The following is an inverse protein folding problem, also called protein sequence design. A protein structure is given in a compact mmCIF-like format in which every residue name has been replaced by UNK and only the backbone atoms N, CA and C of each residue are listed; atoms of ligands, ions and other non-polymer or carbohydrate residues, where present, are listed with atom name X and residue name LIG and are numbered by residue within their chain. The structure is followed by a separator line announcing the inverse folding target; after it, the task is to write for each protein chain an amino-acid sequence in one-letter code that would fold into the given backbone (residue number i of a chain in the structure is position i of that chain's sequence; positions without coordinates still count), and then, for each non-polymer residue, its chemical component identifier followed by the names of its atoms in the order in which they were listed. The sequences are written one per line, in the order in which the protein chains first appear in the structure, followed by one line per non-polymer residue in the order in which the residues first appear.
data_IF_084859219759
#
_entry.id   IF_084859219759
#
_cell.length_a   1.000
_cell.length_b   1.000
_cell.length_c   1.000
_cell.angle_alpha   90.00
_cell.angle_beta   90.00
_cell.angle_gamma   90.00
#
_symmetry.space_group_name_H-M   'P 1'
#
loop_
_entity.id
_entity.type
_entity.pdbx_description
1 polymer ?
#
# COMPACT_ATOMS: atom_id res chain seq x y z
N UNK A 1 -22.04 5.84 21.13
CA UNK A 1 -22.61 6.04 19.83
C UNK A 1 -21.19 4.89 19.17
N UNK A 2 -22.05 4.06 18.67
CA UNK A 2 -21.28 3.40 17.82
C UNK A 2 -20.09 4.06 17.03
N UNK A 3 -18.95 2.91 16.22
CA UNK A 3 -17.92 3.82 15.73
C UNK A 3 -18.70 3.82 14.31
N UNK A 4 -19.41 3.39 13.50
CA UNK A 4 -20.05 3.84 12.35
C UNK A 4 -20.92 5.52 12.77
N UNK A 5 -21.29 5.65 13.77
CA UNK A 5 -22.10 7.20 14.13
C UNK A 5 -21.03 8.03 14.61
N UNK A 6 -19.53 7.88 14.86
CA UNK A 6 -18.52 9.15 15.08
C UNK A 6 -17.95 9.11 13.90
N UNK A 7 -17.79 8.78 12.69
CA UNK A 7 -17.19 9.13 11.70
C UNK A 7 -18.02 8.82 10.69
N UNK A 8 -17.53 9.56 9.69
CA UNK A 8 -18.19 9.79 8.27
C UNK A 8 -17.40 9.13 7.32
N UNK A 9 -15.99 8.81 7.44
CA UNK A 9 -15.10 8.95 6.29
C UNK A 9 -13.90 7.32 6.79
N UNK A 10 -14.01 6.40 6.08
CA UNK A 10 -13.78 4.83 6.58
C UNK A 10 -12.40 4.83 4.98
N UNK A 11 -11.20 4.57 6.25
CA UNK A 11 -10.16 4.54 5.04
C UNK A 11 -9.87 3.12 5.62
N UNK A 12 -9.32 2.15 4.72
CA UNK A 12 -9.55 0.98 5.25
C UNK A 12 -8.24 0.40 4.34
N UNK A 13 -7.31 -0.54 4.74
CA UNK A 13 -6.41 -1.42 4.11
C UNK A 13 -7.20 -2.46 3.94
N UNK A 14 -6.65 -3.51 2.64
CA UNK A 14 -7.30 -4.70 2.02
C UNK A 14 -6.52 -6.17 2.66
N UNK A 15 -5.13 -5.95 2.52
CA UNK A 15 -4.74 -7.97 2.86
C UNK A 15 -4.72 -7.41 4.15
N UNK A 16 -5.32 -8.65 5.05
CA UNK A 16 -4.81 -8.43 6.23
C UNK A 16 -6.35 -8.31 7.13
N UNK A 17 -7.17 -7.02 6.62
CA UNK A 17 -8.18 -6.37 7.13
C UNK A 17 -9.70 -6.61 6.52
N UNK A 18 -9.50 -6.24 5.19
CA UNK A 18 -11.06 -6.70 4.31
C UNK A 18 -10.63 -8.16 3.69
N UNK A 19 -9.43 -8.34 2.97
CA UNK A 19 -9.72 -10.00 2.96
C UNK A 19 -8.24 -10.70 3.45
N UNK A 20 -7.94 -12.01 3.39
CA UNK A 20 -6.41 -12.68 3.64
C UNK A 20 -6.49 -13.88 2.86
N UNK A 21 -5.32 -13.93 1.80
CA UNK A 21 -4.82 -14.76 0.45
C UNK A 21 -5.89 -14.28 -0.28
N UNK A 22 -6.55 -15.31 -0.09
CA UNK A 22 -8.04 -15.59 -1.77
C UNK A 22 -9.01 -15.40 -0.77
N UNK A 23 -9.12 -15.47 0.14
CA UNK A 23 -10.66 -15.32 1.17
C UNK A 23 -10.78 -14.32 1.70
N UNK A 24 -12.01 -13.91 1.64
CA UNK A 24 -12.55 -12.68 2.53
C UNK A 24 -12.89 -13.02 3.99
N UNK A 25 -12.28 -11.38 4.75
CA UNK A 25 -12.39 -11.71 5.92
C UNK A 25 -14.11 -12.05 6.47
N UNK A 26 -14.50 -12.62 7.56
CA UNK A 26 -16.12 -12.47 7.73
C UNK A 26 -17.02 -11.54 7.83
N UNK A 27 -17.55 -11.09 7.46
CA UNK A 27 -18.62 -10.35 7.38
C UNK A 27 -18.49 -9.17 6.89
N UNK A 28 -16.72 -9.53 6.19
CA UNK A 28 -16.29 -7.32 5.41
C UNK A 28 -16.92 -7.06 4.24
N UNK A 29 -17.76 -7.82 3.34
CA UNK A 29 -18.91 -7.02 2.61
C UNK A 29 -19.99 -6.72 3.18
N UNK A 30 -20.51 -7.52 4.44
CA UNK A 30 -21.91 -6.81 4.99
C UNK A 30 -21.47 -5.32 6.10
N UNK A 31 -20.40 -5.00 6.21
CA UNK A 31 -19.93 -4.06 6.92
C UNK A 31 -19.71 -2.87 5.67
N UNK A 32 -18.61 -3.29 4.82
CA UNK A 32 -18.97 -2.30 3.70
C UNK A 32 -20.57 -2.08 3.21
N UNK A 33 -21.01 -2.70 3.08
CA UNK A 33 -22.16 -2.13 2.27
C UNK A 33 -22.97 -1.56 3.50
N UNK A 34 -23.06 -2.05 4.47
CA UNK A 34 -23.75 -1.57 5.69
C UNK A 34 -23.29 0.24 6.26
N UNK A 35 -21.51 0.21 5.65
CA UNK A 35 -21.28 1.72 5.65
C UNK A 35 -21.67 2.79 4.63
N UNK A 36 -21.93 1.65 3.32
CA UNK A 36 -22.56 2.55 1.85
C UNK A 36 -24.11 3.08 1.95
N UNK A 37 -25.16 1.82 2.71
CA UNK A 37 -26.09 2.07 3.19
C UNK A 37 -26.28 3.46 3.91
N UNK A 38 -25.10 3.37 5.22
CA UNK A 38 -25.85 4.68 5.83
C UNK A 38 -24.53 6.02 5.38
N UNK A 39 -24.53 6.22 4.15
CA UNK A 39 -24.01 7.26 3.43
C UNK A 39 -22.96 7.62 4.19
N UNK A 40 -21.83 6.61 4.26
CA UNK A 40 -20.58 7.08 4.57
C UNK A 40 -19.42 6.93 3.59
N UNK A 41 -18.64 7.43 3.60
CA UNK A 41 -17.42 7.63 2.15
C UNK A 41 -16.34 6.53 2.60
N UNK A 42 -16.11 5.52 1.58
CA UNK A 42 -14.85 5.23 1.93
C UNK A 42 -13.93 4.91 0.82
N UNK A 43 -12.56 4.53 1.07
CA UNK A 43 -11.72 4.39 0.17
C UNK A 43 -10.82 2.72 0.85
N UNK A 44 -9.99 2.17 0.32
CA UNK A 44 -9.33 0.69 0.06
C UNK A 44 -8.00 1.49 -0.59
N UNK A 45 -7.28 0.82 0.85
CA UNK A 45 -5.48 1.45 0.19
C UNK A 45 -4.99 0.25 0.59
N UNK A 46 -3.85 -0.08 -0.56
CA UNK A 46 -2.97 -1.40 -0.41
C UNK A 46 -1.63 -0.82 -0.76
N UNK A 47 -0.70 -1.42 -0.14
CA UNK A 47 0.40 -1.54 -0.28
C UNK A 47 1.03 -2.40 -1.67
N UNK A 48 -0.07 -2.97 -1.85
CA UNK A 48 0.56 -4.52 -3.08
C UNK A 48 0.22 -3.70 -4.69
N UNK A 49 1.28 -4.37 -5.41
CA UNK A 49 1.51 -3.36 -6.46
C UNK A 49 1.67 -4.93 -7.58
N UNK A 50 1.10 -6.42 -7.23
CA UNK A 50 0.89 -7.63 -7.89
C UNK A 50 -0.27 -7.39 -8.86
N UNK A 51 -1.08 -6.77 -8.40
CA UNK A 51 -2.07 -5.81 -9.23
C UNK A 51 -2.90 -4.91 -9.66
N UNK A 52 -3.47 -4.62 -11.05
CA UNK A 52 -4.39 -3.52 -11.04
C UNK A 52 -4.97 -3.00 -10.15
N UNK A 53 -5.40 -1.39 -9.90
CA UNK A 53 -6.55 -1.35 -9.41
C UNK A 53 -7.91 -1.65 -9.60
N UNK A 54 -8.23 -2.29 -11.39
CA UNK A 54 -9.16 -2.81 -11.89
C UNK A 54 -9.77 -4.12 -10.90
N UNK A 55 -8.10 -4.87 -11.03
CA UNK A 55 -8.06 -6.16 -10.54
C UNK A 55 -8.70 -6.12 -9.44
N UNK A 56 -8.16 -5.62 -8.78
CA UNK A 56 -8.47 -5.75 -6.92
C UNK A 56 -10.32 -4.97 -7.16
N UNK A 57 -11.06 -4.36 -7.73
CA UNK A 57 -12.22 -3.82 -7.89
C UNK A 57 -12.83 -5.06 -8.42
N UNK A 58 -12.38 -5.80 -9.42
CA UNK A 58 -12.97 -7.25 -9.77
C UNK A 58 -13.15 -8.41 -8.68
N UNK A 59 -11.95 -8.06 -7.89
CA UNK A 59 -11.58 -9.06 -6.73
C UNK A 59 -12.87 -9.25 -5.37
N UNK A 60 -12.88 -7.79 -5.51
CA UNK A 60 -13.69 -6.98 -4.09
C UNK A 60 -15.27 -7.47 -4.75
N UNK A 61 -15.68 -6.75 -5.62
CA UNK A 61 -16.42 -7.07 -6.10
C UNK A 61 -17.55 -8.43 -6.32
N UNK A 62 -16.65 -9.13 -6.96
CA UNK A 62 -16.83 -10.78 -7.06
C UNK A 62 -17.09 -11.11 -5.03
N UNK A 63 -16.67 -10.84 -4.43
CA UNK A 63 -16.92 -10.88 -2.66
C UNK A 63 -18.29 -10.23 -1.99
N UNK A 64 -19.00 -9.90 -3.61
CA UNK A 64 -20.16 -8.89 -3.28
C UNK A 64 -20.03 -7.55 -2.28
N UNK A 65 -18.59 -6.73 -2.67
CA UNK A 65 -18.78 -5.40 -1.91
C UNK A 65 -19.57 -4.52 -2.62
N UNK A 66 -19.75 -3.59 -2.64
CA UNK A 66 -20.83 -2.87 -3.13
C UNK A 66 -20.07 -1.31 -3.17
N UNK A 67 -19.10 -1.05 -4.07
CA UNK A 67 -17.85 -0.56 -4.21
C UNK A 67 -17.84 0.24 -5.84
N UNK A 68 -16.85 1.22 -5.89
CA UNK A 68 -16.60 1.33 -6.97
C UNK A 68 -15.01 1.57 -7.33
N UNK A 69 -14.49 1.65 -8.38
CA UNK A 69 -13.19 1.05 -8.69
C UNK A 69 -12.31 2.35 -8.23
N UNK A 70 -12.82 3.86 -8.59
CA UNK A 70 -12.24 4.98 -8.14
C UNK A 70 -11.85 5.31 -6.33
N UNK A 71 -12.41 4.15 -5.61
CA UNK A 71 -12.68 4.21 -4.21
C UNK A 71 -11.36 3.53 -3.74
N UNK A 72 -10.38 2.68 -4.64
CA UNK A 72 -9.31 1.55 -4.76
C UNK A 72 -8.53 2.69 -4.79
N UNK A 73 -6.93 2.36 -4.16
CA UNK A 73 -5.90 3.29 -3.91
C UNK A 73 -5.13 1.94 -3.50
N UNK A 74 -4.16 1.71 -4.84
CA UNK A 74 -2.72 0.95 -4.98
C UNK A 74 -1.53 1.78 -4.84
N UNK A 75 -0.20 0.88 -4.11
CA UNK A 75 0.77 2.03 -4.39
C UNK A 75 1.58 2.36 -5.70
N UNK A 76 1.00 1.03 -6.29
CA UNK A 76 1.00 1.62 -8.28
C UNK A 76 0.72 2.47 -8.80
N UNK A 77 -0.80 2.98 -8.66
CA UNK A 77 -1.12 4.14 -8.70
C UNK A 77 -0.50 5.31 -8.47
N UNK A 78 0.02 5.70 -7.11
CA UNK A 78 0.51 6.73 -6.49
C UNK A 78 1.80 6.73 -7.14
N UNK A 79 2.87 5.72 -7.49
CA UNK A 79 3.76 5.66 -8.23
C UNK A 79 3.90 6.24 -9.38
N UNK A 80 2.59 5.57 -10.38
CA UNK A 80 2.53 6.55 -11.42
C UNK A 80 1.98 7.59 -11.53
N UNK A 81 1.18 7.97 -10.63
CA UNK A 81 0.34 9.26 -11.16
C UNK A 81 1.62 10.40 -10.51
N UNK A 82 2.89 9.96 -9.40
CA UNK A 82 4.12 11.03 -9.12
C UNK A 82 5.29 11.17 -10.43
N UNK A 83 5.36 9.82 -11.28
CA UNK A 83 6.04 9.64 -12.02
C UNK A 83 5.98 10.31 -13.37
N UNK A 84 4.40 10.30 -13.59
CA UNK A 84 3.77 11.07 -14.84
C UNK A 84 4.21 12.30 -14.75
N UNK A 85 3.65 13.27 -13.79
CA UNK A 85 4.07 14.46 -13.31
C UNK A 85 5.07 15.00 -13.73
N UNK A 86 6.25 14.25 -13.05
CA UNK A 86 7.67 14.27 -12.51
C UNK A 86 8.64 13.98 -13.44
N UNK A 87 8.49 12.90 -14.38
CA UNK A 87 9.33 12.07 -14.59
C UNK A 87 9.10 11.84 -16.39
N UNK A 88 8.07 12.46 -17.08
CA UNK A 88 7.84 12.31 -17.95
C UNK A 88 9.05 11.65 -18.92
N UNK A 89 8.55 10.70 -19.78
CA UNK A 89 9.68 9.65 -20.78
C UNK A 89 11.07 9.28 -20.42
N UNK A 90 11.37 9.62 -18.97
CA UNK A 90 12.13 9.01 -18.48
C UNK A 90 12.38 7.56 -18.55
N UNK A 91 13.60 7.17 -18.67
CA UNK A 91 14.03 5.71 -18.86
C UNK A 91 14.27 4.84 -16.82
N UNK A 92 13.44 3.96 -16.69
CA UNK A 92 13.23 3.07 -15.46
C UNK A 92 13.98 2.11 -15.14
N UNK A 93 14.44 1.35 -14.35
CA UNK A 93 14.38 0.24 -14.09
C UNK A 93 13.47 -0.59 -13.03
N UNK A 94 12.75 -1.59 -12.76
CA UNK A 94 12.37 -1.73 -11.41
C UNK A 94 12.82 -3.43 -11.20
N UNK A 95 12.64 -3.44 -9.73
CA UNK A 95 12.84 -5.08 -9.06
C UNK A 95 11.49 -4.75 -8.82
N UNK A 96 10.35 -5.80 -9.75
CA UNK A 96 9.02 -5.65 -9.38
C UNK A 96 8.09 -6.66 -10.38
N UNK A 97 7.32 -7.00 -10.68
CA UNK A 97 6.43 -8.15 -11.32
C UNK A 97 6.33 -7.41 -12.33
N UNK A 98 6.15 -7.98 -13.67
CA UNK A 98 5.96 -7.95 -14.94
C UNK A 98 4.26 -6.80 -15.01
N UNK A 99 3.32 -6.87 -14.12
CA UNK A 99 2.39 -5.95 -14.12
C UNK A 99 2.89 -4.72 -13.57
N UNK A 100 3.54 -4.81 -12.62
CA UNK A 100 3.52 -3.19 -12.42
C UNK A 100 4.68 -2.49 -13.16
N UNK A 101 5.91 -3.46 -13.76
CA UNK A 101 6.28 -2.97 -14.85
C UNK A 101 5.55 -2.17 -15.80
N UNK A 102 4.40 -2.92 -16.37
CA UNK A 102 3.12 -2.66 -17.49
C UNK A 102 2.90 -1.58 -17.17
N UNK A 103 1.90 -1.30 -16.00
CA UNK A 103 1.48 -0.21 -15.79
C UNK A 103 2.40 0.87 -15.64
N UNK A 104 3.52 1.25 -15.49
CA UNK A 104 4.71 2.25 -15.26
C UNK A 104 4.42 2.51 -16.94
N UNK A 105 5.07 1.82 -17.76
CA UNK A 105 4.94 1.83 -19.11
C UNK A 105 4.10 2.67 -19.86
N UNK A 106 2.65 1.74 -19.50
CA UNK A 106 1.50 2.27 -19.81
C UNK A 106 1.15 4.02 -19.55
N UNK A 107 2.07 4.22 -18.37
CA UNK A 107 1.71 5.80 -18.15
C UNK A 107 3.16 6.49 -18.57
N UNK A 108 3.64 6.39 -19.86
CA UNK A 108 4.75 6.78 -20.64
C UNK A 108 5.63 6.79 -20.58
N UNK A 109 6.89 5.50 -19.57
CA UNK A 109 7.65 5.77 -18.92
C UNK A 109 8.38 5.03 -20.00
N UNK A 110 9.80 4.55 -19.95
CA UNK A 110 10.67 3.50 -21.10
C UNK A 110 11.75 2.67 -20.00
N UNK A 111 10.82 1.08 -19.70
CA UNK A 111 11.81 0.72 -18.93
C UNK A 111 13.02 0.10 -19.71
N UNK A 112 13.86 -0.07 -18.96
CA UNK A 112 15.44 -0.54 -19.51
C UNK A 112 16.23 -1.24 -18.35
N UNK A 113 17.84 -2.31 -19.11
CA UNK A 113 18.06 -3.01 -18.51
C UNK A 113 19.82 -2.67 -18.09
N UNK A 114 19.87 -1.23 -19.17
CA UNK A 114 21.11 -0.41 -19.12
C UNK A 114 21.51 0.10 -17.95
N UNK A 115 22.27 0.01 -17.03
CA UNK A 115 22.14 0.48 -15.69
C UNK A 115 22.36 2.19 -15.98
N UNK A 116 23.58 2.52 -17.64
CA UNK A 116 23.89 3.78 -17.41
C UNK A 116 22.54 4.73 -18.29
N UNK A 117 21.30 3.97 -18.80
CA UNK A 117 20.28 4.84 -19.37
C UNK A 117 19.27 4.92 -18.43
N UNK A 118 19.39 4.14 -17.07
CA UNK A 118 18.51 4.26 -16.11
C UNK A 118 18.57 5.61 -14.98
N UNK A 119 17.22 6.00 -15.23
CA UNK A 119 17.08 7.46 -14.54
C UNK A 119 16.52 7.19 -13.13
N UNK A 120 15.93 6.26 -13.27
CA UNK A 120 15.13 5.90 -12.10
C UNK A 120 14.79 4.43 -11.61
N UNK A 121 15.39 4.27 -10.50
CA UNK A 121 15.04 3.08 -9.83
C UNK A 121 14.05 2.50 -8.87
N UNK A 122 12.78 1.73 -9.42
CA UNK A 122 11.81 1.69 -8.64
C UNK A 122 12.13 0.20 -7.92
N UNK A 123 11.68 0.10 -6.49
CA UNK A 123 11.87 -1.16 -5.96
C UNK A 123 10.40 -1.68 -5.11
N UNK A 124 9.63 -2.94 -5.56
CA UNK A 124 8.22 -3.09 -4.43
C UNK A 124 8.64 -4.72 -4.52
N UNK A 125 7.80 -5.52 -4.41
CA UNK A 125 7.52 -6.74 -3.83
C UNK A 125 7.93 -7.51 -5.76
N UNK A 126 8.71 -8.30 -5.43
CA UNK A 126 9.23 -9.21 -6.43
C UNK A 126 9.61 -10.36 -6.40
N UNK A 127 8.20 -11.03 -6.47
CA UNK A 127 8.74 -12.82 -6.50
C UNK A 127 9.67 -13.53 -7.32
N UNK A 128 10.05 -13.07 -8.44
CA UNK A 128 10.84 -13.12 -9.94
C UNK A 128 12.65 -12.68 -9.11
N UNK A 129 12.74 -12.25 -8.18
CA UNK A 129 13.62 -11.53 -7.66
C UNK A 129 15.09 -12.50 -7.83
N UNK A 130 15.98 -12.03 -8.87
CA UNK A 130 17.40 -12.89 -8.89
C UNK A 130 18.52 -12.08 -9.15
N UNK A 131 19.58 -13.00 -9.34
CA UNK A 131 21.21 -11.35 -9.10
C UNK A 131 21.35 -10.69 -9.63
N UNK A 132 20.81 -10.81 -10.97
CA UNK A 132 21.03 -9.88 -12.07
C UNK A 132 20.23 -8.60 -12.14
N UNK A 133 18.96 -8.77 -11.34
CA UNK A 133 17.77 -7.92 -11.19
C UNK A 133 19.02 -6.43 -9.97
N UNK A 134 19.33 -7.23 -9.07
CA UNK A 134 20.12 -6.87 -8.33
C UNK A 134 21.08 -5.85 -8.23
N UNK A 135 21.93 -6.39 -9.13
CA UNK A 135 23.29 -6.16 -9.55
C UNK A 135 22.74 -4.79 -10.67
N UNK A 136 21.75 -5.34 -11.77
CA UNK A 136 21.33 -3.86 -12.52
C UNK A 136 20.86 -2.87 -11.63
N UNK A 137 20.23 -2.72 -10.64
CA UNK A 137 19.46 -1.85 -9.65
C UNK A 137 21.17 -1.32 -8.93
N UNK A 138 21.58 -1.74 -8.25
CA UNK A 138 22.72 -1.28 -7.80
C UNK A 138 23.65 -0.56 -8.61
N UNK A 139 23.60 -1.01 -9.82
CA UNK A 139 25.10 -0.31 -10.76
C UNK A 139 24.10 1.16 -11.53
N UNK A 140 22.87 0.73 -11.75
CA UNK A 140 22.03 1.93 -11.87
C UNK A 140 22.01 2.97 -10.59
N UNK A 141 22.56 2.84 -9.31
CA UNK A 141 22.27 3.77 -8.26
C UNK A 141 23.63 4.19 -8.47
N UNK A 142 24.91 3.38 -9.10
CA UNK A 142 26.04 3.95 -8.72
C UNK A 142 25.86 5.16 -10.04
N UNK A 143 25.64 4.65 -10.84
CA UNK A 143 25.24 5.72 -12.28
C UNK A 143 24.76 6.85 -11.54
N UNK A 144 24.26 7.25 -11.06
CA UNK A 144 23.04 8.31 -10.58
C UNK A 144 21.76 8.24 -10.41
N UNK A 145 21.02 7.21 -10.86
CA UNK A 145 19.46 7.38 -10.80
C UNK A 145 19.27 7.51 -9.51
N UNK A 146 17.90 7.89 -9.78
CA UNK A 146 16.93 7.62 -8.87
C UNK A 146 16.57 6.88 -7.54
N UNK A 147 16.46 6.78 -6.43
CA UNK A 147 16.24 5.49 -5.55
C UNK A 147 14.59 5.59 -5.18
N UNK A 148 13.73 4.72 -5.90
CA UNK A 148 12.68 5.12 -5.45
C UNK A 148 12.03 3.70 -5.04
N UNK A 149 11.13 3.90 -3.80
CA UNK A 149 9.70 2.35 -3.67
C UNK A 149 8.49 2.45 -3.65
N UNK A 150 7.99 1.81 -4.43
CA UNK A 150 6.21 1.67 -4.20
C UNK A 150 6.18 1.47 -2.52
N UNK A 151 6.73 0.67 -1.97
CA UNK A 151 6.50 0.36 -0.43
C UNK A 151 7.43 0.33 0.05
N UNK A 152 7.71 -0.04 1.39
CA UNK A 152 8.81 -0.09 2.23
C UNK A 152 9.18 -1.50 3.37
N UNK A 153 7.99 -2.03 2.90
CA UNK A 153 7.55 -3.16 3.43
C UNK A 153 8.69 -4.31 3.21
N UNK A 154 8.79 -4.89 5.06
CA UNK A 154 10.20 -5.75 4.97
C UNK A 154 9.75 -7.11 4.75
N UNK A 155 8.07 -7.55 4.55
CA UNK A 155 7.69 -9.27 4.10
C UNK A 155 6.55 -8.84 3.97
N UNK A 156 5.88 -9.49 2.76
CA UNK A 156 5.00 -10.02 2.75
C UNK A 156 4.06 -11.13 2.95
N UNK A 157 2.84 -11.62 3.77
CA UNK A 157 2.20 -12.22 4.25
C UNK A 157 1.63 -13.35 3.28
N UNK A 158 1.59 -14.62 3.15
CA UNK A 158 1.35 -15.87 2.46
C UNK A 158 0.83 -16.72 3.73
N UNK A 159 0.09 -17.74 2.86
CA UNK A 159 -1.04 -18.69 3.71
C UNK A 159 0.17 -19.16 4.48
N UNK A 160 1.57 -19.61 4.07
CA UNK A 160 1.92 -20.24 5.19
C UNK A 160 3.46 -19.59 5.55
N UNK A 161 3.05 -18.88 6.07
CA UNK A 161 4.01 -17.54 6.31
C UNK A 161 4.35 -16.05 5.94
N UNK A 162 5.39 -15.63 5.54
CA UNK A 162 6.23 -14.50 5.17
C UNK A 162 7.06 -14.68 4.37
N UNK A 163 7.18 -13.76 2.88
CA UNK A 163 7.70 -13.82 1.80
C UNK A 163 8.56 -12.58 2.11
N UNK A 164 9.52 -12.39 1.38
CA UNK A 164 10.69 -11.04 1.33
C UNK A 164 10.19 -10.10 0.36
N UNK A 165 10.10 -8.99 0.65
CA UNK A 165 9.33 -7.67 0.25
C UNK A 165 10.16 -6.87 0.41
N UNK A 166 9.75 -5.61 -0.57
CA UNK A 166 10.42 -4.16 -0.82
C UNK A 166 12.15 -3.97 0.15
N UNK A 167 11.28 -3.92 1.47
CA UNK A 167 12.09 -3.29 2.66
C UNK A 167 13.00 -4.12 2.47
N UNK A 168 13.46 -5.55 2.74
CA UNK A 168 14.69 -6.56 2.54
C UNK A 168 15.25 -5.75 1.46
N UNK A 169 14.66 -5.51 0.34
CA UNK A 169 15.50 -5.38 -1.36
C UNK A 169 16.40 -4.11 -1.16
N UNK A 170 15.78 -2.99 -0.34
CA UNK A 170 15.91 -1.36 -0.29
C UNK A 170 17.06 -1.73 0.92
N UNK A 171 17.21 -2.14 1.97
CA UNK A 171 18.09 -2.81 2.60
C UNK A 171 19.14 -3.28 2.11
N UNK A 172 19.68 -4.26 1.00
CA UNK A 172 20.11 -5.20 0.20
C UNK A 172 21.29 -4.07 -0.42
N UNK A 173 20.66 -3.17 -1.61
CA UNK A 173 20.82 -2.21 -2.38
C UNK A 173 21.45 -0.95 -1.46
N UNK A 174 21.23 -0.30 -0.42
CA UNK A 174 21.31 0.41 0.51
C UNK A 174 22.92 0.24 1.06
N UNK A 175 23.32 -0.95 1.50
CA UNK A 175 24.43 -1.52 2.25
C UNK A 175 25.36 -1.71 1.00
N UNK A 176 25.13 -2.35 0.24
CA UNK A 176 25.59 -2.26 -1.39
C UNK A 176 26.18 -1.60 -2.34
N UNK A 177 24.91 0.00 -1.91
CA UNK A 177 25.72 1.06 -2.85
C UNK A 177 26.05 2.67 -2.27
N UNK A 178 25.66 2.59 -0.95
CA UNK A 178 25.95 3.30 0.24
C UNK A 178 25.23 5.03 0.37
N UNK A 179 23.82 4.20 -1.10
CA UNK A 179 23.09 5.09 -1.39
C UNK A 179 21.70 5.09 -0.56
N UNK A 180 20.93 6.34 -0.07
CA UNK A 180 19.86 6.01 0.87
C UNK A 180 18.38 5.85 -0.15
N UNK A 181 17.34 5.09 0.51
CA UNK A 181 16.07 5.49 -0.48
C UNK A 181 16.00 7.08 -0.48
N UNK A 182 15.34 7.37 -1.57
CA UNK A 182 14.81 8.78 -1.48
C UNK A 182 13.42 9.41 -1.43
N UNK A 183 12.62 7.90 -2.08
CA UNK A 183 11.20 8.29 -1.77
C UNK A 183 10.19 6.94 -1.43
N UNK A 184 9.11 7.06 -0.93
CA UNK A 184 8.33 5.67 -1.03
C UNK A 184 7.12 6.34 -1.03
N UNK A 185 6.14 5.70 -1.83
CA UNK A 185 4.82 6.19 -2.07
C UNK A 185 3.49 5.59 -1.53
N UNK A 186 3.66 4.29 -1.07
CA UNK A 186 3.12 3.64 0.04
C UNK A 186 3.01 4.23 1.41
N UNK A 187 1.86 3.12 1.98
CA UNK A 187 1.34 3.98 3.36
C UNK A 187 3.05 3.59 4.12
N UNK A 188 3.43 4.02 5.09
CA UNK A 188 2.36 5.79 5.42
C UNK A 188 3.33 7.15 5.28
N UNK A 189 3.02 7.00 3.27
CA UNK A 189 4.20 8.35 2.70
C UNK A 189 3.12 9.54 2.29
N UNK A 190 3.35 10.72 2.33
CA UNK A 190 2.16 11.60 2.06
C UNK A 190 1.85 11.66 0.92
N UNK A 191 2.66 10.89 -0.16
CA UNK A 191 2.00 10.83 -1.39
C UNK A 191 0.58 8.92 -1.51
N UNK A 192 0.69 8.62 -0.66
CA UNK A 192 -0.72 7.44 -0.45
C UNK A 192 -1.55 8.57 -0.07
N UNK A 193 -1.42 9.48 0.96
CA UNK A 193 -1.91 10.29 1.77
C UNK A 193 -2.44 11.35 1.14
N UNK A 194 -2.17 11.89 0.21
CA UNK A 194 -2.40 13.03 -0.30
C UNK A 194 -3.54 12.57 -1.42
N UNK A 195 -3.14 11.06 -2.26
CA UNK A 195 -4.48 10.42 -2.98
C UNK A 195 -4.93 10.08 -2.25
N UNK A 196 -5.38 9.91 -0.60
CA UNK A 196 -6.43 9.54 -0.07
C UNK A 196 -7.51 10.65 -0.10
N UNK A 197 -7.22 11.70 0.35
CA UNK A 197 -7.61 13.43 0.52
C UNK A 197 -8.35 13.51 -0.67
N UNK A 198 -7.45 13.27 -1.38
CA UNK A 198 -8.16 13.45 -3.37
C UNK A 198 -10.07 12.72 -3.40
N UNK A 199 -9.86 11.65 -2.46
CA UNK A 199 -11.37 10.85 -3.21
C UNK A 199 -12.19 10.95 -1.65
N UNK A 200 -11.63 11.79 -0.76
CA UNK A 200 -12.57 11.88 0.35
C UNK A 200 -12.95 13.49 0.57
N UNK A 201 -14.02 14.23 0.61
CA UNK A 201 -14.15 14.92 1.71
C UNK A 201 -12.97 15.40 3.08
N UNK A 202 -12.29 15.22 3.08
CA UNK A 202 -11.08 14.44 4.26
C UNK A 202 -11.25 15.44 5.45
N UNK A 203 -11.40 14.90 6.46
CA UNK A 203 -11.67 15.72 8.21
C UNK A 203 -11.43 14.91 8.87
N UNK A 204 -10.17 15.14 9.33
CA UNK A 204 -9.29 14.55 10.15
C UNK A 204 -10.35 13.67 11.40
N UNK A 205 -11.47 14.73 12.33
CA UNK A 205 -11.56 14.00 13.50
C UNK A 205 -12.72 13.49 13.35
N UNK A 206 -13.44 13.25 11.32
CA UNK A 206 -14.46 12.14 11.08
C UNK A 206 -14.03 10.98 10.36
N UNK A 207 -12.26 10.64 10.43
CA UNK A 207 -12.07 9.85 9.48
C UNK A 207 -11.64 8.92 10.49
N UNK A 208 -11.86 7.38 9.96
CA UNK A 208 -11.03 6.39 10.53
C UNK A 208 -10.59 5.62 9.57
N UNK A 209 -8.92 5.12 10.05
CA UNK A 209 -8.14 4.41 9.51
C UNK A 209 -8.48 2.71 10.01
N UNK A 210 -8.82 2.17 9.00
CA UNK A 210 -8.33 0.45 9.74
C UNK A 210 -7.83 -0.20 8.85
N UNK A 211 -6.90 -0.63 9.90
CA UNK A 211 -5.40 -1.99 9.08
C UNK A 211 -5.26 -2.87 10.27
N UNK A 212 -4.45 -3.59 9.58
CA UNK A 212 -3.80 -4.95 10.60
C UNK A 212 -2.11 -4.44 10.84
N UNK A 213 -1.35 -3.65 10.28
CA UNK A 213 0.04 -3.41 10.67
C UNK A 213 0.08 -1.87 11.32
N UNK A 214 1.04 -1.95 12.35
CA UNK A 214 1.54 -1.03 13.00
C UNK A 214 2.45 0.19 12.33
N UNK A 215 3.18 -0.39 11.42
CA UNK A 215 4.46 0.16 10.62
C UNK A 215 3.75 1.45 9.27
N UNK A 216 2.50 0.54 8.94
CA UNK A 216 1.84 1.17 7.64
C UNK A 216 0.92 1.89 7.75
N UNK A 217 -0.79 1.28 8.71
CA UNK A 217 -1.59 1.67 8.63
C UNK A 217 -2.18 2.38 10.30
N UNK A 218 -1.32 2.40 11.11
CA UNK A 218 -1.49 3.07 12.31
C UNK A 218 -0.20 4.51 12.69
N UNK A 219 0.80 3.66 11.82
CA UNK A 219 1.45 4.88 11.44
C UNK A 219 1.24 6.16 10.71
N UNK A 220 0.42 5.55 9.78
CA UNK A 220 0.23 6.70 8.70
C UNK A 220 -0.87 7.61 9.19
N UNK A 221 -1.83 6.66 9.99
CA UNK A 221 -3.21 7.59 10.96
C UNK A 221 -2.35 8.39 11.98
N UNK A 222 -1.38 7.56 12.72
CA UNK A 222 -0.65 8.70 13.68
C UNK A 222 0.23 10.12 13.50
N UNK A 223 0.74 9.42 11.95
CA UNK A 223 1.89 11.06 11.34
C UNK A 223 0.33 12.22 10.90
N UNK A 224 -0.43 11.48 10.50
CA UNK A 224 -1.41 12.50 9.65
C UNK A 224 -2.62 12.99 10.48
N UNK A 225 -3.03 12.58 11.74
CA UNK A 225 -4.23 13.30 13.01
C UNK A 225 -5.09 12.52 12.71
N UNK A 226 -4.97 11.35 12.68
CA UNK A 226 -6.30 10.56 12.28
C UNK A 226 -6.31 9.37 13.06
N UNK A 227 -7.71 9.23 13.55
CA UNK A 227 -7.85 8.44 14.25
C UNK A 227 -7.84 6.86 13.87
N UNK A 228 -7.28 5.82 14.49
CA UNK A 228 -6.75 4.30 14.19
C UNK A 228 -7.77 3.50 15.17
N UNK A 229 -8.14 2.09 13.99
CA UNK A 229 -8.59 0.81 14.43
C UNK A 229 -7.37 0.11 13.95
N UNK A 230 -6.39 -1.07 14.70
CA UNK A 230 -6.02 -1.96 14.70
C UNK A 230 -6.56 -3.54 14.46
N UNK A 231 -6.94 -4.08 13.73
CA UNK A 231 -7.82 -5.02 13.42
C UNK A 231 -6.49 -6.60 13.57
N UNK A 232 -7.29 -7.73 14.25
CA UNK A 232 -6.03 -8.59 14.58
C UNK A 232 -6.49 -10.06 13.44
N UNK A 233 -6.85 -9.44 12.46
CA UNK A 233 -6.92 -10.40 11.45
C UNK A 233 -5.89 -11.03 10.61
N UNK A 234 -4.90 -10.00 10.63
CA UNK A 234 -3.63 -9.92 9.37
C UNK A 234 -2.41 -10.47 10.30
N UNK A 235 -1.43 -9.84 10.09
CA UNK A 235 -0.70 -10.18 11.05
C UNK A 235 -0.29 -10.09 12.11
N UNK A 236 0.49 -10.61 12.72
CA UNK A 236 0.64 -10.81 14.37
C UNK A 236 1.91 -10.07 14.03
N UNK A 237 1.28 -8.38 15.32
CA UNK A 237 1.89 -7.17 15.70
C UNK A 237 2.40 -7.73 16.98
N UNK A 238 3.56 -7.57 17.39
CA UNK A 238 4.50 -7.57 18.55
C UNK A 238 4.60 -6.81 19.04
N UNK A 239 3.95 -6.28 20.18
CA UNK A 239 3.61 -5.36 21.07
C UNK A 239 4.73 -4.35 21.56
N UNK A 240 5.88 -5.54 21.78
CA UNK A 240 7.12 -4.92 22.43
C UNK A 240 7.78 -4.10 21.25
N UNK A 241 8.23 -4.10 19.74
CA UNK A 241 8.16 -3.36 18.76
C UNK A 241 7.52 -2.10 17.82
N UNK A 242 6.69 -1.69 18.56
CA UNK A 242 5.55 -1.09 18.49
C UNK A 242 6.46 0.57 17.51
N UNK A 243 7.60 0.90 17.83
CA UNK A 243 8.41 1.93 17.05
C UNK A 243 7.49 3.55 17.33
N UNK A 244 6.56 3.42 18.84
CA UNK A 244 5.75 4.48 18.97
C UNK A 244 4.43 4.77 18.57
N UNK A 245 3.90 3.54 17.47
CA UNK A 245 2.83 3.60 16.99
C UNK A 245 1.93 3.30 17.64
N UNK A 246 0.49 3.67 17.95
CA UNK A 246 -0.73 3.65 18.91
C UNK A 246 -1.84 3.84 18.25
N UNK A 247 -2.52 2.50 18.30
CA UNK A 247 -4.02 2.42 17.70
C UNK A 247 -5.08 3.26 18.78
N UNK A 248 -5.87 3.84 18.23
CA UNK A 248 -7.33 4.60 18.81
C UNK A 248 -7.98 3.14 19.38
N UNK A 249 -8.31 2.38 18.42
CA UNK A 249 -8.85 1.34 18.88
C UNK A 249 -8.17 0.24 18.29
N UNK A 250 -8.53 -1.24 19.18
CA UNK A 250 -8.28 -2.70 18.51
C UNK A 250 -9.19 -3.19 18.44
N UNK A 251 -9.46 -3.82 17.60
CA UNK A 251 -10.48 -4.57 16.74
C UNK A 251 -10.24 -6.30 16.51
N UNK A 252 -11.50 -6.84 17.17
CA UNK A 252 -10.40 -8.54 16.90
C UNK A 252 -11.19 -8.95 15.11
N UNK A 253 -11.80 -8.05 14.47
CA UNK A 253 -12.01 -7.94 12.68
C UNK A 253 -12.48 -6.40 12.51
N UNK A 254 -12.71 -6.05 10.84
CA UNK A 254 -13.91 -5.50 10.91
C UNK A 254 -15.21 -5.08 10.90
N UNK A 255 -15.90 -6.69 11.41
CA UNK A 255 -17.07 -6.69 11.65
C UNK A 255 -17.35 -6.33 13.10
N UNK A 256 -16.28 -5.96 13.93
CA UNK A 256 -16.50 -5.61 15.17
C UNK A 256 -17.10 -3.98 15.08
N UNK A 257 -16.94 -2.99 13.77
CA UNK A 257 -17.36 -1.99 13.37
C UNK A 257 -19.04 -1.82 13.31
N UNK A 258 -19.77 -2.91 13.25
CA UNK A 258 -21.13 -3.09 13.05
C UNK A 258 -21.59 -4.05 14.30
N UNK A 259 -21.19 -4.21 15.07
CA UNK A 259 -21.16 -4.78 16.85
C UNK A 259 -21.85 -4.05 17.21
N UNK A 260 -22.70 -3.41 17.24
CA UNK A 260 -23.08 -2.87 19.20
C UNK A 260 -23.17 -3.00 20.13
#
# INVERSE_FOLDING_TARGET
LSLVDKYKNFIFDLDGTIYRGESLIPQANEVINHLKLNGKNIVFVSNKTTGTVKDYYLLLKNWGLNIEEREIINATLVVKNYLVKNYNHDKFFAIGEESFIKEIEEAGLKFSTNPKEIKILLITLDRTLDYQKLETAAQALENGAKFFAANIDDTCPVDNGEVLDAGSVISALEKRTHRKLELHFGKPSEFMFDEIKSRLDFIPEKTLLIGDRLETDIAMGNKFGVDTALVSTGIKNFVNGSNGYFPTYQLNSVADLIKS
#
